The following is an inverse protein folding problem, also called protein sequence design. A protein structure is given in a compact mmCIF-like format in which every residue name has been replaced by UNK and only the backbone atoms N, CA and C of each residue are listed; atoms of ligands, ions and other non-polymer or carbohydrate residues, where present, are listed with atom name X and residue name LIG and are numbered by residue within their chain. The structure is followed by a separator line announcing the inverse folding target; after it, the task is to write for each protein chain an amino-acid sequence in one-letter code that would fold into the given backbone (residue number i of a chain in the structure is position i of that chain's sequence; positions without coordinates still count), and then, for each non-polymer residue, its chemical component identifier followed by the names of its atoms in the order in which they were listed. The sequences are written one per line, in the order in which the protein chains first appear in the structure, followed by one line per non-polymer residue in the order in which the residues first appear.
data_IF_489773813758
#
_entry.id   IF_489773813758
#
_cell.length_a   1.000
_cell.length_b   1.000
_cell.length_c   1.000
_cell.angle_alpha   90.00
_cell.angle_beta   90.00
_cell.angle_gamma   90.00
#
_symmetry.space_group_name_H-M   'P 1'
#
loop_
_entity.id
_entity.type
_entity.pdbx_description
1 polymer ?
#
# COMPACT_ATOMS: atom_id res chain seq x y z
N UNK A 1 -0.50 26.78 1.20
CA UNK A 1 -1.46 25.45 2.08
C UNK A 1 -2.42 25.58 1.81
N UNK A 2 -3.24 24.21 1.08
CA UNK A 2 -4.23 23.60 0.89
C UNK A 2 -4.23 22.97 2.29
N UNK A 3 -5.99 23.08 2.88
CA UNK A 3 -5.47 22.57 4.06
C UNK A 3 -6.53 20.97 3.75
N UNK A 4 -7.15 20.78 2.72
CA UNK A 4 -7.26 19.43 1.91
C UNK A 4 -6.94 19.36 0.29
N UNK A 5 -6.27 18.05 0.12
CA UNK A 5 -5.73 17.45 -1.46
C UNK A 5 -6.86 16.65 -2.03
N UNK A 6 -7.73 16.97 -2.55
CA UNK A 6 -8.71 16.75 -3.32
C UNK A 6 -8.70 16.02 -4.84
N UNK A 7 -9.14 14.64 -5.00
CA UNK A 7 -9.25 14.57 -6.70
C UNK A 7 -10.53 14.78 -7.02
N UNK A 8 -10.78 15.20 -8.19
CA UNK A 8 -12.06 15.16 -8.45
C UNK A 8 -12.38 14.38 -10.13
N UNK A 9 -13.83 13.94 -9.63
CA UNK A 9 -14.01 12.83 -11.02
C UNK A 9 -13.59 11.58 -11.25
N UNK A 10 -13.01 11.22 -9.90
CA UNK A 10 -12.02 9.99 -9.71
C UNK A 10 -12.82 8.83 -10.11
N UNK A 11 -12.33 7.78 -10.61
CA UNK A 11 -12.46 6.37 -11.42
C UNK A 11 -13.18 6.56 -13.07
N UNK A 12 -13.25 5.40 -13.49
CA UNK A 12 -13.17 5.55 -15.17
C UNK A 12 -13.37 3.65 -15.26
N UNK A 13 -14.00 3.58 -16.60
CA UNK A 13 -14.39 1.94 -17.66
C UNK A 13 -12.98 1.77 -17.47
N UNK A 14 -12.86 0.69 -17.07
CA UNK A 14 -11.42 0.04 -17.46
C UNK A 14 -11.27 -1.37 -17.45
N UNK A 15 -9.81 -2.19 -17.60
CA UNK A 15 -9.51 -3.24 -16.97
C UNK A 15 -8.18 -3.53 -16.81
N UNK A 16 -8.40 -4.37 -15.95
CA UNK A 16 -6.64 -5.22 -15.48
C UNK A 16 -6.48 -6.40 -15.36
N UNK A 17 -5.40 -7.26 -15.42
CA UNK A 17 -5.50 -8.62 -15.80
C UNK A 17 -4.30 -9.24 -14.39
N UNK A 18 -5.17 -9.87 -13.46
CA UNK A 18 -4.43 -10.62 -12.21
C UNK A 18 -3.30 -11.53 -12.58
N UNK A 19 -2.85 -12.10 -11.79
CA UNK A 19 -1.67 -13.19 -11.87
C UNK A 19 -2.38 -14.15 -12.11
N UNK A 20 -2.35 -15.03 -12.92
CA UNK A 20 -3.26 -16.20 -13.26
C UNK A 20 -2.41 -17.41 -12.66
N UNK A 21 -0.78 -17.35 -12.84
CA UNK A 21 0.44 -18.31 -12.04
C UNK A 21 1.15 -17.14 -12.06
N UNK A 22 1.91 -18.16 -10.58
CA UNK A 22 2.90 -17.62 -10.71
C UNK A 22 4.22 -18.94 -9.71
N UNK A 23 5.11 -18.13 -10.70
CA UNK A 23 6.76 -18.84 -9.98
C UNK A 23 7.42 -18.39 -9.11
N UNK A 24 7.26 -19.09 -7.88
CA UNK A 24 8.26 -18.31 -7.01
C UNK A 24 9.78 -18.84 -6.84
N UNK A 25 10.06 -19.53 -7.95
CA UNK A 25 11.54 -20.08 -8.25
C UNK A 25 12.21 -18.96 -8.87
N UNK A 26 13.14 -18.95 -8.85
CA UNK A 26 14.09 -17.85 -10.03
C UNK A 26 13.84 -18.38 -11.34
N UNK A 27 12.94 -19.44 -11.96
CA UNK A 27 12.67 -19.13 -13.12
C UNK A 27 12.32 -18.07 -13.70
N UNK A 28 11.40 -17.07 -13.12
CA UNK A 28 10.99 -16.10 -13.33
C UNK A 28 9.40 -15.90 -14.44
N UNK A 29 8.99 -16.86 -14.45
CA UNK A 29 7.35 -17.47 -14.78
C UNK A 29 6.60 -17.25 -14.78
N UNK A 30 5.73 -15.80 -14.59
CA UNK A 30 4.27 -15.71 -14.17
C UNK A 30 3.66 -15.47 -15.92
N UNK A 31 2.04 -15.54 -15.72
CA UNK A 31 1.40 -15.40 -16.69
C UNK A 31 0.34 -14.44 -15.84
N UNK A 32 -0.31 -13.46 -16.84
CA UNK A 32 -1.68 -12.94 -15.95
C UNK A 32 -2.22 -13.32 -17.52
N UNK A 33 -3.61 -13.55 -15.92
CA UNK A 33 -4.87 -13.83 -16.66
C UNK A 33 -5.31 -13.09 -18.18
N UNK A 34 -5.85 -13.83 -19.32
CA UNK A 34 -5.72 -13.58 -20.32
C UNK A 34 -6.92 -12.33 -20.21
N UNK A 35 -6.96 -11.83 -21.87
CA UNK A 35 -8.09 -10.95 -22.19
C UNK A 35 -9.68 -11.57 -21.81
N UNK A 36 -9.94 -12.71 -22.19
CA UNK A 36 -11.37 -13.11 -21.55
C UNK A 36 -11.27 -13.32 -20.59
N UNK A 37 -10.34 -13.42 -19.02
CA UNK A 37 -10.27 -13.67 -17.80
C UNK A 37 -10.16 -12.53 -17.46
N UNK A 38 -10.12 -11.04 -18.10
CA UNK A 38 -9.30 -10.03 -17.36
C UNK A 38 -10.63 -9.20 -16.29
N UNK A 39 -10.19 -8.40 -15.25
CA UNK A 39 -11.20 -7.79 -14.34
C UNK A 39 -11.88 -6.72 -14.98
N UNK A 40 -12.75 -6.39 -15.47
CA UNK A 40 -13.45 -5.28 -16.00
C UNK A 40 -13.85 -4.31 -14.67
N UNK A 41 -13.62 -3.40 -14.60
CA UNK A 41 -14.20 -2.40 -13.44
C UNK A 41 -14.93 -0.91 -14.38
N UNK A 42 -15.29 -0.71 -13.03
CA UNK A 42 -16.45 0.95 -13.85
C UNK A 42 -16.85 1.44 -12.77
N UNK A 43 -16.79 2.33 -11.87
CA UNK A 43 -17.54 3.42 -11.24
C UNK A 43 -16.73 4.45 -10.46
N UNK A 44 -16.95 5.47 -9.47
CA UNK A 44 -16.33 6.07 -9.11
C UNK A 44 -15.26 5.39 -7.93
N UNK A 45 -14.09 5.80 -7.61
CA UNK A 45 -12.96 4.89 -7.39
C UNK A 45 -12.11 4.01 -7.90
N UNK A 46 -12.79 3.39 -9.22
CA UNK A 46 -12.93 2.26 -9.52
C UNK A 46 -10.91 2.71 -10.42
N UNK A 47 -9.92 1.90 -10.27
CA UNK A 47 -9.96 0.24 -9.73
C UNK A 47 -9.94 0.33 -8.18
N UNK A 48 -9.22 1.08 -7.56
CA UNK A 48 -9.20 1.49 -5.77
C UNK A 48 -10.16 1.50 -5.27
N UNK A 49 -11.76 1.49 -5.84
CA UNK A 49 -12.69 0.79 -4.94
C UNK A 49 -12.57 -0.97 -4.28
N UNK A 50 -11.45 -1.55 -4.92
CA UNK A 50 -11.10 -2.84 -4.16
C UNK A 50 -10.79 -3.13 -2.85
N UNK A 51 -10.14 -3.90 -2.76
CA UNK A 51 -9.03 -4.37 -1.36
C UNK A 51 -7.92 -3.71 -1.90
N UNK A 52 -7.82 -3.00 -0.72
CA UNK A 52 -6.31 -2.43 -0.59
C UNK A 52 -5.42 -2.70 0.60
N UNK A 53 -4.25 -3.14 0.12
CA UNK A 53 -2.75 -2.72 1.06
C UNK A 53 -2.38 -1.48 1.71
N UNK A 54 -1.89 -1.27 2.78
CA UNK A 54 -1.53 0.45 3.22
C UNK A 54 0.39 -0.01 3.21
N UNK A 55 1.18 1.15 2.66
CA UNK A 55 2.31 0.80 2.63
C UNK A 55 2.69 1.83 2.98
N UNK A 56 4.57 1.43 3.59
CA UNK A 56 5.06 2.99 4.30
C UNK A 56 6.81 2.31 4.28
N UNK A 57 6.92 4.06 3.30
CA UNK A 57 8.67 3.99 3.55
C UNK A 57 8.84 4.58 4.20
N UNK A 58 10.56 4.53 4.71
CA UNK A 58 11.17 5.60 5.31
C UNK A 58 11.95 6.91 5.08
N UNK A 59 12.33 8.03 5.95
CA UNK A 59 12.61 7.34 6.77
C UNK A 59 10.91 8.34 7.73
N UNK A 60 10.25 7.08 8.86
CA UNK A 60 8.56 7.37 8.86
C UNK A 60 8.45 6.66 10.71
N UNK A 61 7.66 7.53 11.39
CA UNK A 61 7.41 6.81 12.50
C UNK A 61 5.47 6.82 12.23
N UNK A 62 5.15 5.70 13.07
CA UNK A 62 3.71 5.66 12.97
C UNK A 62 3.19 5.46 14.08
N UNK A 63 2.26 6.40 15.20
CA UNK A 63 2.15 6.17 16.22
C UNK A 63 0.28 5.53 15.99
N UNK A 64 -0.42 6.04 15.30
CA UNK A 64 -1.36 5.56 15.72
C UNK A 64 -2.17 5.40 13.61
N UNK A 65 -3.02 4.15 13.71
CA UNK A 65 -3.43 4.05 12.30
C UNK A 65 -4.79 3.28 13.19
N UNK A 66 -6.38 4.16 11.91
CA UNK A 66 -7.64 3.44 11.82
C UNK A 66 -7.93 3.60 10.22
N UNK A 67 -8.67 2.60 10.82
CA UNK A 67 -9.81 2.30 9.30
C UNK A 67 -11.23 2.25 9.63
N UNK A 68 -11.46 2.89 8.67
CA UNK A 68 -13.35 3.31 8.92
C UNK A 68 -13.72 2.91 7.65
N UNK A 69 -15.58 2.17 7.56
CA UNK A 69 -15.98 2.30 6.41
C UNK A 69 -17.38 2.55 6.74
N UNK A 70 -17.84 3.18 5.67
CA UNK A 70 -19.55 3.74 5.47
C UNK A 70 -19.92 3.31 4.30
N UNK A 71 -20.90 2.64 4.11
CA UNK A 71 -21.81 2.27 2.91
C UNK A 71 -22.92 3.10 2.43
N UNK A 72 -23.80 3.89 3.39
CA UNK A 72 -23.77 4.92 3.50
C UNK A 72 -23.37 6.24 3.23
N UNK A 73 -22.16 6.98 3.00
CA UNK A 73 -21.53 7.95 3.39
C UNK A 73 -22.15 9.06 2.14
N UNK A 74 -22.52 9.99 2.51
CA UNK A 74 -22.71 10.82 1.13
C UNK A 74 -22.38 12.36 1.85
N UNK A 75 -21.45 12.88 0.85
CA UNK A 75 -20.71 14.12 0.73
C UNK A 75 -21.64 15.57 1.40
N UNK A 76 -21.26 16.05 2.03
CA UNK A 76 -21.67 16.89 2.66
C UNK A 76 -22.47 16.83 3.82
N UNK A 77 -22.61 15.03 4.06
CA UNK A 77 -23.19 14.95 5.47
C UNK A 77 -23.07 15.10 6.41
N UNK A 78 -23.23 15.40 7.79
CA UNK A 78 -22.23 15.70 8.78
C UNK A 78 -22.79 14.16 9.96
N UNK A 79 -23.47 13.47 9.40
CA UNK A 79 -23.46 12.54 10.31
C UNK A 79 -22.30 11.29 10.27
N UNK A 80 -21.75 11.32 11.69
CA UNK A 80 -20.70 10.20 12.10
C UNK A 80 -21.36 8.73 12.16
N UNK A 81 -23.04 8.53 11.85
CA UNK A 81 -23.59 7.43 12.67
C UNK A 81 -23.01 5.99 11.75
N UNK A 82 -23.06 6.44 10.75
CA UNK A 82 -23.13 4.94 9.77
C UNK A 82 -21.48 4.52 9.81
N UNK A 83 -20.47 5.31 10.12
CA UNK A 83 -19.16 4.94 10.13
C UNK A 83 -18.74 3.76 11.25
N UNK A 84 -18.02 2.95 10.39
CA UNK A 84 -17.58 1.80 11.38
C UNK A 84 -16.11 1.74 11.66
N UNK A 85 -15.72 1.55 13.06
CA UNK A 85 -14.07 1.45 12.90
C UNK A 85 -13.50 0.20 12.43
N UNK A 86 -13.32 -0.38 11.72
CA UNK A 86 -13.10 -2.04 11.23
C UNK A 86 -11.67 -2.35 11.59
N UNK A 87 -10.51 -1.44 11.76
CA UNK A 87 -9.12 -1.52 12.33
C UNK A 87 -8.47 -0.35 12.81
N UNK A 88 -7.77 -0.53 14.24
CA UNK A 88 -7.26 0.12 14.56
C UNK A 88 -5.65 -0.17 15.35
N UNK A 89 -5.08 0.86 15.39
CA UNK A 89 -3.39 0.46 15.86
C UNK A 89 -3.40 1.78 16.48
N UNK A 90 -2.34 1.54 17.60
CA UNK A 90 -2.06 2.26 18.60
C UNK A 90 -0.94 2.23 19.22
N UNK A 91 0.29 2.56 19.27
CA UNK A 91 1.78 2.69 19.81
C UNK A 91 2.18 2.47 20.87
N UNK A 92 1.25 3.25 21.63
CA UNK A 92 2.20 4.01 22.93
C UNK A 92 0.77 3.24 24.06
N UNK A 93 -0.11 2.77 23.29
CA UNK A 93 -1.15 1.49 24.23
C UNK A 93 -0.81 -0.17 23.82
N UNK A 94 -0.35 0.18 23.06
CA UNK A 94 0.01 -1.56 22.39
C UNK A 94 -0.89 -2.15 21.49
N UNK A 95 -1.66 -1.38 21.00
CA UNK A 95 -3.12 -2.20 20.74
C UNK A 95 -3.11 -2.07 19.55
N UNK A 96 -3.32 -3.63 18.75
CA UNK A 96 -3.46 -3.55 17.31
C UNK A 96 -4.94 -4.83 17.47
N UNK A 97 -6.16 -3.77 16.38
CA UNK A 97 -7.20 -4.86 16.30
C UNK A 97 -7.42 -4.74 14.64
N UNK A 98 -7.44 -6.03 14.15
CA UNK A 98 -7.72 -5.97 12.51
C UNK A 98 -6.75 -5.49 11.99
N UNK A 99 -5.27 -5.69 12.52
CA UNK A 99 -4.16 -4.98 11.49
C UNK A 99 -3.23 -5.78 11.75
N UNK A 100 -2.59 -6.07 10.71
CA UNK A 100 -1.30 -7.49 10.70
C UNK A 100 -0.29 -6.60 9.86
N UNK A 101 0.90 -6.39 10.84
CA UNK A 101 2.45 -5.78 9.82
C UNK A 101 2.96 -6.47 9.23
N UNK A 102 3.55 -6.75 7.64
CA UNK A 102 3.99 -7.61 6.73
C UNK A 102 5.34 -6.67 6.63
N UNK A 103 6.06 -7.48 6.10
CA UNK A 103 7.58 -6.72 5.54
C UNK A 103 7.95 -7.59 4.56
N UNK A 104 8.87 -7.41 3.35
CA UNK A 104 9.36 -7.78 2.40
C UNK A 104 10.93 -7.87 2.80
N UNK A 105 10.63 -8.75 3.85
CA UNK A 105 12.40 -9.75 4.98
C UNK A 105 12.21 -11.28 4.51
N UNK A 106 11.30 -11.86 3.71
CA UNK A 106 11.20 -13.09 3.54
C UNK A 106 11.83 -13.72 2.65
N UNK A 107 11.70 -15.05 2.14
CA UNK A 107 12.62 -15.65 0.93
C UNK A 107 13.03 -14.61 -0.50
N UNK A 108 13.86 -14.42 -0.61
CA UNK A 108 14.21 -13.17 -1.83
C UNK A 108 14.58 -14.03 -3.27
N UNK A 109 13.37 -14.03 -4.40
CA UNK A 109 13.42 -14.47 -5.42
C UNK A 109 13.96 -13.52 -6.67
N UNK A 110 15.07 -13.89 -7.18
CA UNK A 110 15.52 -12.90 -8.08
C UNK A 110 14.68 -12.51 -9.23
N UNK A 111 13.55 -13.01 -9.46
CA UNK A 111 12.49 -12.34 -10.11
C UNK A 111 11.50 -11.45 -9.36
N UNK A 112 10.97 -12.23 -8.48
CA UNK A 112 9.62 -11.64 -7.64
C UNK A 112 10.21 -10.59 -6.62
N UNK A 113 11.47 -10.58 -6.28
CA UNK A 113 11.81 -9.35 -5.01
C UNK A 113 11.71 -10.39 -4.12
N UNK A 114 11.85 -9.46 -2.85
CA UNK A 114 11.80 -10.66 -1.07
C UNK A 114 10.27 -10.72 -0.85
N UNK A 115 9.92 -12.25 -0.19
CA UNK A 115 8.40 -12.46 0.09
C UNK A 115 7.91 -11.26 1.01
N UNK A 116 6.96 -11.57 1.47
CA UNK A 116 6.11 -10.96 2.25
C UNK A 116 6.24 -12.03 3.98
N UNK A 117 6.60 -11.37 4.96
CA UNK A 117 6.53 -12.21 6.20
C UNK A 117 6.37 -11.64 7.11
N UNK A 118 5.98 -12.08 8.50
CA UNK A 118 5.31 -11.00 9.33
C UNK A 118 6.52 -10.13 10.05
N UNK A 119 6.08 -8.26 10.18
CA UNK A 119 7.68 -7.58 10.89
C UNK A 119 7.33 -8.21 12.03
N UNK A 120 8.88 -7.67 12.90
CA UNK A 120 9.28 -7.56 14.09
C UNK A 120 8.48 -6.36 14.68
N UNK A 121 8.78 -6.07 15.30
CA UNK A 121 8.86 -4.68 16.40
C UNK A 121 9.26 -3.68 15.80
N UNK A 122 10.42 -3.48 14.92
CA UNK A 122 11.20 -2.65 14.32
C UNK A 122 10.46 -2.41 13.00
N UNK A 123 9.47 -2.99 12.36
CA UNK A 123 8.86 -3.00 11.30
C UNK A 123 9.65 -3.54 9.69
N UNK A 124 10.89 -4.01 10.60
CA UNK A 124 11.60 -4.63 9.01
C UNK A 124 12.12 -6.13 9.42
N UNK A 125 12.76 -6.54 10.34
CA UNK A 125 13.56 -7.75 10.52
C UNK A 125 11.76 -8.97 10.81
N UNK A 126 12.47 -9.80 10.32
CA UNK A 126 11.52 -11.09 10.03
C UNK A 126 11.05 -11.46 11.45
N UNK A 127 9.64 -11.72 11.58
CA UNK A 127 9.21 -12.40 13.01
C UNK A 127 8.56 -13.83 12.42
N UNK A 128 8.57 -14.43 13.53
CA UNK A 128 7.70 -16.08 12.75
C UNK A 128 6.07 -15.94 13.18
N UNK A 129 5.26 -14.71 13.76
CA UNK A 129 3.68 -14.74 13.52
C UNK A 129 3.68 -13.06 13.99
N UNK A 130 2.55 -12.87 13.80
CA UNK A 130 2.24 -11.35 14.02
C UNK A 130 2.25 -10.47 15.28
N UNK A 131 3.46 -9.39 14.95
CA UNK A 131 3.95 -8.78 16.21
C UNK A 131 3.33 -7.39 15.93
N UNK A 132 3.33 -6.34 17.45
CA UNK A 132 2.66 -5.37 17.15
C UNK A 132 4.17 -4.31 16.83
N UNK A 133 4.09 -3.53 16.23
CA UNK A 133 5.43 -2.23 16.11
C UNK A 133 5.71 -1.66 17.73
N UNK A 134 7.02 -1.68 18.19
CA UNK A 134 7.41 -1.15 19.59
C UNK A 134 7.11 0.43 19.42
N UNK A 135 6.85 0.96 20.41
CA UNK A 135 6.70 2.36 20.23
C UNK A 135 7.55 3.44 20.00
N UNK A 136 7.38 4.59 18.89
CA UNK A 136 8.40 4.93 18.38
C UNK A 136 9.24 4.50 17.61
N UNK A 137 8.94 3.01 16.79
CA UNK A 137 9.67 2.37 15.90
C UNK A 137 9.84 3.36 14.37
N UNK A 138 11.18 3.97 13.92
CA UNK A 138 11.51 4.23 13.18
C UNK A 138 12.24 3.44 12.07
N UNK A 139 11.73 3.71 10.81
CA UNK A 139 11.92 2.52 9.87
C UNK A 139 13.40 3.83 9.06
N UNK A 140 13.72 3.48 8.09
CA UNK A 140 14.76 4.00 7.77
C UNK A 140 14.60 4.29 5.79
N UNK A 141 15.56 5.45 5.29
CA UNK A 141 15.09 5.38 3.95
C UNK A 141 15.33 4.22 3.37
N UNK A 142 14.76 3.43 2.33
CA UNK A 142 14.41 2.54 1.42
C UNK A 142 13.62 0.96 2.39
N UNK A 143 13.25 1.44 3.52
CA UNK A 143 12.59 0.50 4.32
C UNK A 143 11.41 0.61 4.44
N UNK A 144 10.72 -0.82 4.24
CA UNK A 144 9.53 -0.43 4.27
C UNK A 144 8.26 -1.86 5.09
N UNK A 145 7.03 -1.53 5.22
CA UNK A 145 6.49 -2.42 5.90
C UNK A 145 5.26 -2.06 5.69
N UNK A 146 4.08 -3.26 5.25
CA UNK A 146 2.49 -3.03 4.57
C UNK A 146 1.66 -3.42 6.01
N UNK A 147 0.39 -2.57 6.15
CA UNK A 147 -0.65 -3.17 6.61
C UNK A 147 -1.33 -3.87 5.61
N UNK A 148 -1.73 -4.97 6.62
CA UNK A 148 -3.26 -6.00 5.66
C UNK A 148 -4.21 -6.15 7.28
N UNK A 149 -5.13 -6.58 6.87
CA UNK A 149 -6.56 -6.77 7.95
C UNK A 149 -5.89 -7.76 8.90
N UNK A 150 -6.34 -8.88 9.58
CA UNK A 150 -6.25 -9.84 10.36
C UNK A 150 -7.15 -11.17 10.04
N UNK A 151 -7.78 -11.00 8.81
CA UNK A 151 -8.31 -12.07 8.05
C UNK A 151 -7.46 -12.56 6.76
N UNK A 152 -7.26 -13.90 7.68
CA UNK A 152 -6.50 -14.38 6.42
C UNK A 152 -7.41 -14.70 5.18
N UNK A 153 -6.12 -14.92 4.05
CA UNK A 153 -6.74 -15.44 2.65
C UNK A 153 -7.11 -16.93 3.20
N UNK A 154 -8.31 -17.57 2.06
CA UNK A 154 -8.27 -18.82 1.18
C UNK A 154 -6.89 -18.94 0.23
N UNK A 155 -7.16 -20.26 0.12
CA UNK A 155 -6.35 -20.78 -0.22
C UNK A 155 -6.19 -20.44 -1.41
N UNK A 156 -4.87 -20.24 -1.87
CA UNK A 156 -4.13 -19.33 -2.99
C UNK A 156 -4.78 -19.92 -4.53
N UNK A 157 -5.14 -19.11 -5.61
CA UNK A 157 -5.44 -19.45 -7.01
C UNK A 157 -5.71 -19.10 -7.65
N UNK A 158 -5.84 -18.41 -9.04
CA UNK A 158 -6.92 -17.30 -10.33
C UNK A 158 -8.40 -17.65 -9.65
N UNK A 159 -9.23 -16.49 -9.59
CA UNK A 159 -10.85 -16.72 -9.19
C UNK A 159 -11.01 -16.93 -7.61
N UNK A 160 -9.85 -17.83 -6.90
CA UNK A 160 -10.08 -17.83 -5.61
C UNK A 160 -10.13 -16.28 -4.88
N UNK A 161 -11.01 -16.51 -3.85
CA UNK A 161 -10.74 -15.47 -2.74
C UNK A 161 -9.59 -14.50 -2.64
N UNK A 162 -8.55 -14.22 -2.04
CA UNK A 162 -7.22 -13.27 -2.39
C UNK A 162 -6.37 -13.03 -3.38
N UNK A 163 -6.79 -14.32 -4.70
CA UNK A 163 -6.08 -14.57 -5.88
C UNK A 163 -4.74 -15.58 -5.75
N UNK A 164 -3.81 -15.53 -6.86
CA UNK A 164 -2.81 -16.13 -6.62
C UNK A 164 -2.12 -15.54 -5.88
N UNK A 165 -1.19 -16.01 -4.74
CA UNK A 165 -0.04 -15.21 -3.99
C UNK A 165 0.92 -16.29 -3.42
N UNK A 166 2.49 -15.28 -3.16
CA UNK A 166 3.54 -16.20 -2.92
C UNK A 166 3.42 -17.88 -1.83
N UNK A 167 3.94 -19.06 -2.50
CA UNK A 167 3.87 -20.01 -1.53
C UNK A 167 4.48 -19.82 -0.10
N UNK A 168 4.06 -20.27 0.67
CA UNK A 168 4.59 -19.98 2.21
C UNK A 168 4.44 -18.54 2.88
N UNK A 169 3.74 -17.52 2.40
CA UNK A 169 3.86 -16.32 2.82
C UNK A 169 2.45 -16.26 3.84
N UNK A 170 2.26 -15.35 5.28
CA UNK A 170 1.51 -15.00 5.49
C UNK A 170 0.53 -14.21 4.39
N UNK A 171 -0.73 -14.18 4.24
CA UNK A 171 -1.51 -13.82 2.89
C UNK A 171 -2.77 -13.31 3.80
N UNK A 172 -3.30 -12.15 3.63
CA UNK A 172 -4.37 -11.41 4.50
C UNK A 172 -4.72 -10.69 3.62
N UNK A 173 -6.78 -10.43 3.84
CA UNK A 173 -7.17 -9.60 3.22
C UNK A 173 -6.69 -7.82 2.97
N UNK A 174 -6.98 -7.34 2.21
CA UNK A 174 -6.81 -5.86 2.12
C UNK A 174 -8.06 -5.37 2.79
N UNK A 175 -7.52 -3.89 2.97
CA UNK A 175 -8.91 -2.64 3.68
C UNK A 175 -10.07 -2.59 2.28
N UNK A 176 -11.42 -3.33 2.43
CA UNK A 176 -12.61 -3.17 2.10
C UNK A 176 -13.11 -2.00 2.32
N UNK A 177 -14.67 -2.16 1.71
CA UNK A 177 -15.86 -1.45 1.71
C UNK A 177 -15.91 -0.25 0.55
N UNK A 178 -17.10 0.04 1.14
CA UNK A 178 -17.53 1.14 0.00
C UNK A 178 -16.99 2.45 0.12
N UNK A 179 -17.57 3.04 1.14
CA UNK A 179 -16.64 4.17 1.52
C UNK A 179 -15.91 3.99 2.27
N UNK A 180 -14.67 4.71 1.79
CA UNK A 180 -13.09 4.08 3.33
C UNK A 180 -12.47 5.62 3.34
N UNK A 181 -12.32 5.19 4.68
CA UNK A 181 -11.64 6.66 5.12
C UNK A 181 -10.19 5.59 6.20
N UNK A 182 -9.00 6.23 5.72
CA UNK A 182 -7.60 6.05 6.57
C UNK A 182 -7.26 6.99 7.31
N UNK A 183 -7.28 7.18 8.58
CA UNK A 183 -6.46 8.19 9.38
C UNK A 183 -5.29 7.43 10.01
N UNK A 184 -4.05 7.98 9.91
CA UNK A 184 -2.46 8.25 10.21
C UNK A 184 -2.02 9.19 11.18
N UNK A 185 -1.96 8.95 12.42
CA UNK A 185 -0.54 9.68 12.93
C UNK A 185 0.60 9.20 13.02
N UNK A 186 1.98 10.76 12.00
CA UNK A 186 3.02 9.70 12.03
C UNK A 186 3.71 11.02 12.07
N UNK A 187 5.36 10.84 11.72
CA UNK A 187 6.16 11.16 11.86
C UNK A 187 7.29 10.99 10.63
N UNK A 188 7.45 12.44 9.73
CA UNK A 188 8.36 12.13 8.78
C UNK A 188 9.13 12.81 9.04
N UNK A 189 11.00 11.99 10.08
CA UNK A 189 11.89 12.75 10.10
C UNK A 189 12.61 13.19 9.17
N UNK A 190 13.53 13.73 8.80
CA UNK A 190 14.93 13.53 8.05
C UNK A 190 16.02 12.35 8.15
N UNK A 191 15.61 11.59 7.04
CA UNK A 191 17.18 10.87 6.91
C UNK A 191 18.62 11.85 7.69
N UNK A 192 19.04 10.41 8.78
CA UNK A 192 20.59 11.68 9.24
C UNK A 192 21.15 9.87 8.93
N UNK A 193 21.11 9.02 8.35
CA UNK A 193 22.52 8.85 7.70
C UNK A 193 23.59 9.45 6.75
N UNK A 194 24.72 9.18 6.54
CA UNK A 194 25.55 10.07 5.89
C UNK A 194 25.55 9.42 4.76
N UNK A 195 25.43 8.12 4.13
CA UNK A 195 25.71 8.12 3.42
C UNK A 195 24.61 7.76 1.91
N UNK A 196 23.94 8.81 1.60
CA UNK A 196 23.09 9.55 0.84
C UNK A 196 22.89 8.00 -0.58
N UNK A 197 24.23 7.82 -1.20
CA UNK A 197 24.96 6.92 -2.15
C UNK A 197 24.07 5.77 -1.76
N UNK A 198 23.81 5.18 -0.27
CA UNK A 198 23.83 3.77 -0.40
C UNK A 198 21.85 3.34 0.18
N UNK A 199 21.26 4.19 -0.42
CA UNK A 199 19.76 4.07 -0.79
C UNK A 199 19.48 4.66 -1.88
N UNK A 200 18.18 3.90 -2.48
CA UNK A 200 17.45 4.15 -3.62
C UNK A 200 16.48 5.31 -3.78
N UNK A 201 16.04 5.35 -2.30
CA UNK A 201 15.05 6.21 -2.49
C UNK A 201 15.39 7.15 -0.94
N UNK A 202 16.43 7.69 -1.28
CA UNK A 202 17.22 8.54 0.16
C UNK A 202 16.01 9.70 0.41
N UNK A 203 15.94 9.83 1.92
CA UNK A 203 15.19 11.13 2.28
C UNK A 203 13.45 11.33 1.83
N UNK A 204 13.18 10.00 0.92
CA UNK A 204 11.66 9.99 0.27
C UNK A 204 10.35 9.12 0.56
N UNK A 205 10.14 9.53 2.39
CA UNK A 205 9.38 8.85 2.92
C UNK A 205 8.06 8.73 1.99
N UNK A 206 7.30 7.81 2.47
CA UNK A 206 5.82 7.57 1.87
C UNK A 206 5.13 6.70 2.22
N UNK A 207 3.51 7.05 2.35
CA UNK A 207 2.37 6.35 2.50
C UNK A 207 1.32 6.52 1.59
N UNK A 208 1.42 4.78 1.23
CA UNK A 208 0.00 4.56 0.02
C UNK A 208 -0.04 3.68 0.21
N UNK A 209 -1.23 3.24 -1.17
CA UNK A 209 -2.16 2.49 -1.29
C UNK A 209 -1.89 1.59 -2.25
N UNK A 210 -2.03 0.36 -2.23
CA UNK A 210 -1.28 -0.69 -3.51
C UNK A 210 -2.93 -1.50 -3.27
N UNK A 211 -3.16 -1.84 -4.51
CA UNK A 211 -4.21 -2.95 -4.78
C UNK A 211 -3.61 -4.55 -4.12
N UNK A 212 -4.74 -4.94 -3.28
CA UNK A 212 -4.02 -5.71 -2.12
C UNK A 212 -3.57 -7.35 -2.73
N UNK A 213 -3.87 -7.12 -4.44
CA UNK A 213 -3.21 -8.41 -5.03
C UNK A 213 -1.84 -7.96 -5.28
N UNK A 214 -1.28 -7.30 -5.49
CA UNK A 214 -0.07 -6.21 -5.67
C UNK A 214 0.85 -7.39 -4.88
N UNK A 215 1.24 -6.80 -3.53
CA UNK A 215 2.11 -7.46 -2.31
C UNK A 215 2.25 -9.23 -2.13
N UNK A 216 0.94 -9.43 -2.38
CA UNK A 216 0.68 -10.51 -2.71
C UNK A 216 1.48 -11.66 -2.96
N UNK A 217 1.71 -11.04 -4.28
CA UNK A 217 2.52 -11.90 -5.54
C UNK A 217 4.04 -10.97 -5.88
N UNK A 218 3.99 -9.63 -6.10
CA UNK A 218 5.06 -9.03 -6.22
C UNK A 218 5.13 -7.77 -6.19
N UNK A 219 5.43 -6.67 -5.54
CA UNK A 219 5.69 -5.23 -5.51
C UNK A 219 6.80 -4.82 -6.83
N UNK A 220 7.66 -5.30 -6.67
CA UNK A 220 8.88 -4.90 -7.19
C UNK A 220 9.25 -5.79 -8.34
N UNK A 221 8.61 -6.41 -9.22
CA UNK A 221 9.10 -7.69 -9.94
C UNK A 221 10.32 -7.05 -11.12
N UNK A 222 10.93 -8.29 -11.62
CA UNK A 222 11.56 -7.70 -12.81
C UNK A 222 11.30 -7.97 -14.12
N UNK A 223 10.22 -8.91 -13.30
CA UNK A 223 8.89 -9.56 -14.59
C UNK A 223 7.54 -8.71 -14.76
N UNK A 224 7.21 -7.71 -15.17
CA UNK A 224 5.81 -6.98 -14.77
C UNK A 224 4.88 -8.11 -15.35
N UNK A 225 4.79 -8.89 -15.30
CA UNK A 225 3.72 -10.68 -15.41
C UNK A 225 3.54 -10.77 -14.10
N UNK A 226 4.28 -10.21 -13.18
CA UNK A 226 4.22 -11.45 -11.65
C UNK A 226 3.53 -10.18 -11.06
N UNK A 227 3.35 -8.71 -11.58
CA UNK A 227 2.51 -8.11 -10.52
C UNK A 227 1.34 -7.86 -11.49
N UNK A 228 0.07 -7.66 -11.32
CA UNK A 228 -1.42 -6.95 -11.92
C UNK A 228 -1.15 -5.20 -11.83
N UNK A 229 -0.15 -5.04 -10.94
CA UNK A 229 0.40 -3.26 -10.95
C UNK A 229 -0.09 -2.71 -12.75
N UNK A 230 1.31 -3.20 -13.60
CA UNK A 230 1.37 -2.58 -14.92
C UNK A 230 0.70 -3.26 -15.79
N UNK A 231 -0.19 -3.63 -15.11
CA UNK A 231 -2.12 -4.13 -16.50
C UNK A 231 -3.23 -3.06 -15.72
N UNK A 232 -2.92 -2.17 -14.94
CA UNK A 232 -3.66 -1.01 -14.23
C UNK A 232 -4.81 -1.62 -13.31
N UNK A 233 -3.94 -2.62 -11.99
CA UNK A 233 -5.15 -2.64 -10.83
C UNK A 233 -5.04 -1.55 -9.55
N UNK A 234 -4.31 -0.36 -10.01
CA UNK A 234 -3.86 0.72 -8.93
C UNK A 234 -2.91 1.12 -7.84
N UNK A 235 -2.87 1.74 -7.25
CA UNK A 235 -1.55 2.56 -6.99
C UNK A 235 -2.06 4.36 -6.19
N UNK A 236 -2.16 4.44 -4.97
CA UNK A 236 -2.78 5.72 -4.88
C UNK A 236 -1.24 5.86 -3.63
N UNK A 237 -0.71 7.21 -3.59
CA UNK A 237 -0.10 7.82 -3.20
C UNK A 237 -0.78 8.42 -2.64
N UNK A 238 -0.55 8.34 -0.88
CA UNK A 238 -1.39 9.50 -0.27
C UNK A 238 -0.44 11.13 0.14
N UNK A 239 0.70 10.27 0.79
CA UNK A 239 1.70 10.82 0.88
C UNK A 239 2.80 10.56 0.46
N UNK A 240 3.78 11.18 -0.34
CA UNK A 240 4.89 11.21 -0.86
C UNK A 240 5.53 11.92 -1.38
N UNK A 241 7.29 12.06 -0.74
CA UNK A 241 8.13 12.75 -1.36
C UNK A 241 8.77 12.19 -2.56
N UNK A 242 8.75 12.76 -3.78
CA UNK A 242 8.93 12.93 -5.28
C UNK A 242 10.28 12.54 -5.52
N UNK A 243 11.23 13.15 -4.75
CA UNK A 243 12.81 13.09 -5.15
C UNK A 243 12.83 14.56 -3.87
N UNK A 244 14.55 14.21 -3.57
CA UNK A 244 15.47 14.97 -2.85
C UNK A 244 15.18 16.27 -3.04
N UNK A 245 14.83 17.42 -4.28
CA UNK A 245 14.53 18.66 -4.30
C UNK A 245 13.72 18.96 -3.85
N UNK A 246 12.25 18.70 -3.31
CA UNK A 246 10.96 18.39 -3.20
C UNK A 246 10.85 17.90 -1.78
N UNK A 247 11.92 17.54 -1.10
CA UNK A 247 12.09 16.54 0.48
C UNK A 247 11.15 17.04 1.23
N UNK A 248 10.90 18.35 1.29
CA UNK A 248 9.83 18.88 2.54
C UNK A 248 8.61 19.02 1.45
N UNK A 249 7.99 18.25 0.35
CA UNK A 249 6.32 18.31 0.18
C UNK A 249 6.34 16.99 -0.05
N UNK A 250 4.87 16.58 0.69
CA UNK A 250 4.26 15.17 -0.03
C UNK A 250 3.23 15.46 -0.92
N UNK A 251 3.51 14.73 -1.90
CA UNK A 251 2.42 14.68 -3.12
C UNK A 251 1.28 13.70 -2.94
N UNK A 252 0.23 14.00 -3.85
CA UNK A 252 -0.44 12.57 -3.31
C UNK A 252 -0.75 12.45 -5.53
N UNK A 253 -0.94 11.21 -5.52
CA UNK A 253 -0.79 10.50 -7.10
C UNK A 253 -1.62 9.47 -7.33
N UNK A 254 -2.71 9.10 -7.83
CA UNK A 254 -3.09 8.29 -8.49
C UNK A 254 -2.34 7.73 -9.71
N UNK A 255 -1.43 6.08 -9.19
CA UNK A 255 -1.23 5.25 -10.44
C UNK A 255 -2.09 4.51 -10.96
N UNK A 256 -3.23 4.78 -12.04
CA UNK A 256 -3.86 3.98 -13.15
C UNK A 256 -3.88 4.65 -14.27
N UNK A 257 -4.50 4.24 -15.21
CA UNK A 257 -4.97 4.55 -16.69
C UNK A 257 -5.76 5.68 -17.13
N UNK A 258 -6.55 6.39 -15.94
CA UNK A 258 -7.30 7.48 -15.82
C UNK A 258 -6.42 8.41 -16.27
N UNK A 259 -6.62 9.36 -17.28
CA UNK A 259 -6.05 10.41 -18.14
C UNK A 259 -5.26 10.72 -18.68
N UNK A 260 -4.03 9.80 -18.28
CA UNK A 260 -2.80 9.43 -18.47
C UNK A 260 -2.31 8.27 -19.59
N UNK A 261 -2.89 7.77 -19.87
CA UNK A 261 -2.45 6.33 -20.42
C UNK A 261 -1.26 5.57 -19.98
N UNK A 262 -1.23 6.37 -19.00
CA UNK A 262 0.52 5.27 -18.24
C UNK A 262 0.63 5.74 -17.01
N UNK A 263 0.43 4.19 -16.43
CA UNK A 263 0.56 3.98 -15.08
C UNK A 263 1.49 4.56 -14.32
N UNK A 264 3.22 4.69 -15.24
CA UNK A 264 4.05 5.33 -14.52
C UNK A 264 4.14 6.60 -14.33
N UNK A 265 3.09 7.32 -14.94
CA UNK A 265 3.12 8.90 -14.66
C UNK A 265 2.10 8.99 -13.62
N UNK A 266 0.98 8.15 -14.15
CA UNK A 266 -0.10 8.52 -12.98
C UNK A 266 -0.73 9.98 -12.55
N UNK A 267 -2.10 10.26 -12.53
CA UNK A 267 -2.24 12.01 -11.94
C UNK A 267 -2.13 12.47 -10.97
N UNK A 268 -1.27 13.39 -10.40
CA UNK A 268 -0.84 14.19 -9.63
C UNK A 268 -2.07 14.98 -8.63
N UNK A 269 -2.42 15.00 -8.04
CA UNK A 269 -3.72 16.38 -7.25
C UNK A 269 -2.31 17.40 -7.70
N UNK A 270 -3.27 18.49 -7.17
CA UNK A 270 -2.97 20.25 -7.15
C UNK A 270 -3.04 20.36 -5.76
N UNK A 271 -1.69 20.52 -5.76
CA UNK A 271 -0.71 20.81 -4.63
C UNK A 271 -0.05 19.85 -3.80
N UNK A 272 0.67 20.34 -2.10
CA UNK A 272 1.18 19.65 -1.91
C UNK A 272 0.64 19.85 -0.25
N UNK A 273 1.22 18.55 0.72
CA UNK A 273 1.49 18.98 2.10
C UNK A 273 2.68 18.93 2.83
N UNK A 274 2.68 19.52 3.60
CA UNK A 274 4.25 20.14 4.12
C UNK A 274 4.69 19.09 4.78
N UNK A 275 5.90 18.76 4.60
CA UNK A 275 6.45 17.60 5.64
C UNK A 275 7.31 17.99 6.82
N UNK A 276 6.71 17.66 7.72
CA UNK A 276 6.87 18.25 9.02
C UNK A 276 8.54 17.39 9.40
N UNK A 277 9.34 17.92 9.22
CA UNK A 277 10.61 17.12 9.62
C UNK A 277 11.15 17.43 11.36
N UNK A 278 10.38 18.44 11.77
CA UNK A 278 10.94 18.51 13.12
C UNK A 278 9.84 17.62 14.07
N UNK A 279 10.56 17.21 15.33
CA UNK A 279 9.43 16.24 15.97
C UNK A 279 8.85 16.53 16.92
N UNK A 280 7.73 17.67 16.91
CA UNK A 280 7.57 18.05 17.95
C UNK A 280 5.89 17.57 18.01
#
# INVERSE_FOLDING_TARGET
EYGVIEFDNFGFEGYYRHVKKLDDSDSCKCELASNSDRTIFSGPNSPLDEEVSVHFRGPLVLSQFAYYTSDNFQVGSNSGSDWQRLSYYDASSQTAQNVTFLTAAGKNSSCLGKALTYAGSDGISEAKSATILAENTKIASDQEYILFTNTSCGKSGFGKDCGVYRDGIPAYHGFNGTTKMFLFEFQMPEETSQDEDSFDYYDMPAIWLLNAHIPRTSQYPTNGNCSCWGSGCGEFDIFEVMNTTEANHLFSTIHDYQGTDNIQTGIQAQGYIERSTSST
#
